data_IF_215475787661
#
_entry.id   IF_215475787661
#
_cell.length_a   1.000
_cell.length_b   1.000
_cell.length_c   1.000
_cell.angle_alpha   90.00
_cell.angle_beta   90.00
_cell.angle_gamma   90.00
#
_symmetry.space_group_name_H-M   'P 1'
#
loop_
_entity.id
_entity.type
_entity.pdbx_description
1 polymer ?
#
# COMPACT_ATOMS: atom_id res chain seq x y z
N UNK A 1 6.29 15.45 -20.75
CA UNK A 1 5.81 14.13 -20.40
C UNK A 1 5.19 13.39 -21.91
N UNK A 2 5.87 12.98 -22.73
CA UNK A 2 5.47 12.24 -23.53
C UNK A 2 4.40 11.13 -23.79
N UNK A 3 2.82 11.22 -24.27
CA UNK A 3 2.24 10.07 -24.11
C UNK A 3 2.10 9.14 -24.73
N UNK A 4 3.51 8.00 -24.52
CA UNK A 4 2.80 6.69 -25.01
C UNK A 4 2.35 5.79 -24.29
N UNK A 5 1.14 6.45 -24.11
CA UNK A 5 0.51 5.37 -22.94
C UNK A 5 -0.69 4.67 -24.56
N UNK A 6 -0.98 5.55 -25.55
CA UNK A 6 -2.18 5.04 -26.36
C UNK A 6 -1.68 3.73 -27.47
N UNK A 7 0.24 3.73 -27.51
CA UNK A 7 0.36 2.94 -28.64
C UNK A 7 -0.16 1.77 -28.73
N UNK A 8 -0.31 0.73 -29.57
CA UNK A 8 -0.77 -0.97 -29.07
C UNK A 8 0.51 -1.95 -29.35
N UNK A 9 1.42 -1.05 -29.65
CA UNK A 9 3.10 -1.54 -29.68
C UNK A 9 3.66 -0.67 -28.58
N UNK A 10 3.73 -0.76 -27.31
CA UNK A 10 4.08 -0.22 -26.32
C UNK A 10 4.79 -1.59 -26.29
N UNK A 11 5.78 -1.44 -25.04
CA UNK A 11 6.24 -2.35 -24.05
C UNK A 11 5.43 -3.13 -22.91
N UNK A 12 4.90 -3.68 -22.42
CA UNK A 12 4.76 -4.15 -20.94
C UNK A 12 5.34 -2.86 -19.99
N UNK A 13 4.73 -2.56 -19.07
CA UNK A 13 5.20 -1.35 -18.25
C UNK A 13 4.48 -1.47 -16.86
N UNK A 14 5.93 -1.90 -15.64
CA UNK A 14 5.77 -2.35 -14.85
C UNK A 14 5.81 -0.97 -13.67
N UNK A 15 4.98 -0.47 -13.18
CA UNK A 15 4.78 0.45 -12.05
C UNK A 15 5.46 0.02 -10.52
N UNK A 16 5.97 0.58 -9.53
CA UNK A 16 6.08 -0.11 -8.62
C UNK A 16 5.96 1.04 -7.30
N UNK A 17 5.02 0.81 -6.52
CA UNK A 17 5.44 1.99 -5.37
C UNK A 17 4.65 1.71 -4.07
N UNK A 18 5.68 2.14 -2.87
CA UNK A 18 4.98 1.84 -1.42
C UNK A 18 4.26 2.84 -1.05
N UNK A 19 3.34 2.68 0.41
CA UNK A 19 1.97 3.46 0.23
C UNK A 19 1.68 2.57 1.66
N UNK A 20 0.83 3.53 2.45
CA UNK A 20 0.62 3.01 3.48
C UNK A 20 -1.06 3.43 4.09
N UNK A 21 -1.85 2.95 4.61
CA UNK A 21 -3.07 3.23 4.84
C UNK A 21 -2.98 3.15 6.44
N UNK A 22 -3.59 4.48 7.31
CA UNK A 22 -3.76 4.67 8.22
C UNK A 22 -5.15 3.59 8.93
N UNK A 23 -4.79 2.97 9.90
CA UNK A 23 -5.91 2.53 10.55
C UNK A 23 -6.85 3.78 10.99
N UNK A 24 -6.64 4.49 11.03
CA UNK A 24 -7.54 5.63 11.82
C UNK A 24 -7.21 7.11 11.06
N UNK A 25 -7.50 6.81 9.42
CA UNK A 25 -7.64 7.73 8.52
C UNK A 25 -8.85 8.88 8.84
N UNK A 26 -8.86 9.93 9.04
CA UNK A 26 -9.85 10.89 8.87
C UNK A 26 -10.35 11.40 7.93
N UNK A 27 -10.85 11.46 7.19
CA UNK A 27 -11.57 12.47 5.72
C UNK A 27 -12.94 12.58 5.91
N UNK A 28 -12.75 13.90 6.60
CA UNK A 28 -14.14 14.63 7.57
C UNK A 28 -14.32 13.88 8.23
N UNK A 29 -15.87 14.90 9.12
CA UNK A 29 -16.25 14.04 10.04
C UNK A 29 -17.80 13.11 9.76
N UNK A 30 -17.37 11.56 9.20
CA UNK A 30 -18.08 10.87 8.83
C UNK A 30 -18.91 10.47 9.71
N UNK A 31 -18.74 10.81 11.24
CA UNK A 31 -19.75 10.28 12.23
C UNK A 31 -20.84 10.75 11.58
N UNK A 32 -22.01 10.76 11.46
CA UNK A 32 -23.35 10.29 11.71
C UNK A 32 -24.05 10.93 13.21
N UNK A 33 -23.54 12.04 13.71
CA UNK A 33 -24.02 12.39 15.19
C UNK A 33 -25.12 11.68 15.61
N UNK A 34 -25.78 10.96 16.59
CA UNK A 34 -27.19 10.53 16.76
C UNK A 34 -27.00 11.52 18.16
N UNK A 35 -28.58 12.33 18.16
CA UNK A 35 -28.41 13.20 18.99
C UNK A 35 -29.16 12.43 19.98
N UNK A 36 -29.51 11.47 20.00
CA UNK A 36 -30.71 10.55 21.00
C UNK A 36 -29.36 9.14 21.75
N UNK A 37 -28.49 9.05 20.94
CA UNK A 37 -27.21 8.05 21.71
C UNK A 37 -26.69 9.28 22.90
N UNK A 38 -28.13 8.84 24.20
CA UNK A 38 -26.78 8.86 25.52
C UNK A 38 -25.43 7.98 26.22
N UNK A 39 -25.38 7.31 24.75
CA UNK A 39 -23.69 6.52 25.53
C UNK A 39 -22.95 6.87 24.22
N UNK A 40 -23.32 7.99 23.34
CA UNK A 40 -22.08 8.36 22.48
C UNK A 40 -21.19 9.20 22.90
N UNK A 41 -20.24 8.89 24.27
CA UNK A 41 -19.60 9.70 25.15
C UNK A 41 -18.05 9.78 23.89
N UNK A 42 -17.84 11.20 23.92
CA UNK A 42 -17.19 11.76 23.06
C UNK A 42 -15.44 11.06 23.61
N UNK A 43 -14.89 10.00 23.10
CA UNK A 43 -13.93 9.48 23.40
C UNK A 43 -12.76 10.28 22.83
N UNK A 44 -11.83 10.35 23.54
CA UNK A 44 -10.46 11.19 22.78
C UNK A 44 -10.19 10.41 21.92
N UNK A 45 -9.50 11.18 21.21
CA UNK A 45 -9.55 11.22 20.12
C UNK A 45 -8.05 10.32 19.75
N UNK A 46 -8.21 9.11 19.29
CA UNK A 46 -6.90 7.88 18.84
C UNK A 46 -6.39 9.03 17.36
N UNK A 47 -5.06 9.71 17.77
CA UNK A 47 -4.39 9.83 16.93
C UNK A 47 -3.56 8.89 16.34
N UNK A 48 -3.25 9.13 15.02
CA UNK A 48 -2.24 7.82 13.97
C UNK A 48 -1.82 6.49 14.57
N UNK A 49 -3.01 5.53 14.22
CA UNK A 49 -3.05 4.55 15.21
C UNK A 49 -1.75 3.61 14.42
N UNK A 50 -2.05 2.14 14.31
CA UNK A 50 -1.42 1.14 13.34
C UNK A 50 -1.09 1.83 12.02
N UNK A 51 -0.26 1.61 11.12
CA UNK A 51 -0.11 1.90 9.79
C UNK A 51 -0.06 0.57 9.46
N UNK A 52 -0.91 -0.35 8.03
CA UNK A 52 -0.86 -0.90 6.81
C UNK A 52 -0.27 -0.50 5.86
N UNK A 53 1.49 -0.82 5.81
CA UNK A 53 1.99 -0.66 4.76
C UNK A 53 2.41 -1.73 4.06
N UNK A 54 2.68 -1.29 2.40
CA UNK A 54 2.81 -2.38 1.53
C UNK A 54 3.47 -1.89 0.37
N UNK A 55 3.85 -2.71 -0.24
CA UNK A 55 4.85 -2.30 -1.94
C UNK A 55 3.81 -3.54 -2.66
N UNK A 56 3.61 -2.69 -4.02
CA UNK A 56 2.99 -3.61 -5.07
C UNK A 56 3.60 -3.07 -6.38
N UNK A 57 3.56 -4.02 -7.41
CA UNK A 57 3.81 -3.93 -8.57
C UNK A 57 2.63 -3.32 -9.52
N UNK A 58 2.35 -3.24 -10.29
CA UNK A 58 1.22 -2.68 -11.35
C UNK A 58 1.66 -2.72 -13.16
N UNK A 59 1.54 -4.37 -13.32
CA UNK A 59 1.97 -4.63 -14.78
C UNK A 59 0.33 -3.74 -15.74
N UNK A 60 1.32 -3.13 -16.52
CA UNK A 60 0.28 -2.90 -17.58
C UNK A 60 0.91 -2.94 -19.04
N UNK A 61 0.01 -3.83 -19.89
CA UNK A 61 0.53 -4.38 -21.17
C UNK A 61 -0.58 -4.05 -22.05
N UNK A 62 -0.19 -4.13 -23.26
CA UNK A 62 -1.42 -3.87 -24.69
C UNK A 62 -1.79 -5.39 -24.51
N UNK A 63 -1.05 -6.04 -24.59
CA UNK A 63 -1.75 -7.08 -25.09
C UNK A 63 -2.75 -8.44 -23.77
N UNK A 64 -2.78 -7.77 -22.64
CA UNK A 64 -3.86 -8.04 -21.21
C UNK A 64 -3.81 -7.14 -20.21
N UNK A 65 -5.27 -7.50 -19.71
CA UNK A 65 -5.39 -6.68 -18.69
C UNK A 65 -4.50 -6.29 -17.40
N UNK A 66 -4.43 -5.29 -17.55
CA UNK A 66 -3.55 -4.77 -15.83
C UNK A 66 -3.52 -5.52 -14.64
N UNK A 67 -2.64 -5.99 -14.35
CA UNK A 67 -2.70 -6.31 -13.44
C UNK A 67 -1.37 -6.23 -12.05
N UNK A 68 -1.88 -6.31 -10.72
CA UNK A 68 -1.46 -6.27 -9.45
C UNK A 68 -0.18 -7.45 -9.41
N UNK A 69 0.87 -7.65 -9.13
CA UNK A 69 1.40 -7.76 -8.51
C UNK A 69 2.65 -8.32 -7.66
N UNK A 70 3.39 -9.22 -6.80
CA UNK A 70 3.83 -9.01 -6.16
C UNK A 70 3.61 -8.12 -5.12
N UNK A 71 2.82 -8.32 -4.39
CA UNK A 71 1.72 -7.27 -3.31
C UNK A 71 2.40 -8.01 -1.98
N UNK A 72 2.84 -7.41 -1.14
CA UNK A 72 3.46 -7.35 0.51
C UNK A 72 2.92 -6.38 1.35
N UNK A 73 2.29 -6.83 2.46
CA UNK A 73 1.57 -6.53 3.30
C UNK A 73 2.33 -6.12 4.91
N UNK A 74 2.96 -5.16 5.31
CA UNK A 74 3.17 -5.10 6.52
C UNK A 74 2.13 -4.40 7.64
N UNK A 75 2.72 -4.23 8.64
CA UNK A 75 2.39 -3.41 9.84
C UNK A 75 3.33 -2.84 10.11
N UNK A 76 3.25 -1.60 9.87
CA UNK A 76 4.05 -0.21 10.76
C UNK A 76 3.65 0.35 11.87
N UNK A 77 4.34 0.80 13.30
CA UNK A 77 3.66 1.47 14.52
C UNK A 77 4.03 0.90 15.71
N UNK A 78 3.73 1.89 16.73
CA UNK A 78 4.15 1.17 18.45
C UNK A 78 3.34 0.13 18.47
N UNK A 79 3.66 -0.43 18.87
CA UNK A 79 2.99 -1.93 19.54
C UNK A 79 4.08 -2.55 20.63
N UNK A 80 3.66 -2.19 22.10
CA UNK A 80 4.41 -3.10 23.30
C UNK A 80 6.29 -3.33 22.68
N UNK A 81 6.69 -2.66 23.31
CA UNK A 81 8.31 -3.19 23.55
C UNK A 81 9.61 -3.11 22.55
N UNK A 82 10.06 -1.80 22.27
CA UNK A 82 10.99 -1.89 21.29
C UNK A 82 11.39 -1.92 20.18
N UNK A 83 10.87 -3.39 19.49
CA UNK A 83 10.55 -3.76 18.36
C UNK A 83 9.95 -3.45 17.11
N UNK A 84 9.90 -2.04 16.46
CA UNK A 84 9.08 -2.29 15.81
C UNK A 84 9.37 -0.59 14.90
N UNK A 85 10.63 -1.08 14.28
CA UNK A 85 11.66 -0.21 13.39
C UNK A 85 10.20 0.61 12.70
N UNK A 86 10.73 1.96 11.67
CA UNK A 86 9.97 2.63 11.02
C UNK A 86 9.89 1.62 10.05
N UNK A 87 8.72 2.60 8.91
CA UNK A 87 8.27 1.66 7.77
C UNK A 87 9.66 1.88 6.86
N UNK A 88 10.57 2.79 7.06
CA UNK A 88 11.60 3.18 6.23
C UNK A 88 12.53 2.44 6.63
N UNK A 89 12.65 1.63 7.90
CA UNK A 89 13.87 0.73 8.52
C UNK A 89 13.42 -0.51 8.13
N UNK A 90 12.20 -1.26 7.92
CA UNK A 90 11.78 -2.36 7.00
C UNK A 90 11.68 -2.42 5.68
N UNK A 91 11.82 -1.53 4.65
CA UNK A 91 11.84 -1.34 3.83
C UNK A 91 12.94 -0.71 3.15
N UNK A 92 14.08 -1.22 3.80
CA UNK A 92 15.75 -1.16 3.73
C UNK A 92 15.80 -1.62 1.69
N UNK A 93 17.06 -1.63 1.53
CA UNK A 93 17.72 -2.48 0.31
C UNK A 93 17.31 -3.78 0.35
N UNK A 94 17.84 -4.52 1.05
CA UNK A 94 17.66 -5.70 1.75
C UNK A 94 16.40 -6.30 1.05
N UNK A 95 15.07 -5.49 1.92
CA UNK A 95 13.95 -5.93 1.47
C UNK A 95 13.34 -5.56 0.05
N UNK A 96 13.92 -4.14 -0.49
CA UNK A 96 13.23 -4.29 -1.68
C UNK A 96 13.95 -5.41 -2.82
N UNK A 97 15.55 -5.64 -2.43
CA UNK A 97 16.01 -6.93 -3.48
C UNK A 97 15.03 -7.51 -3.68
N UNK A 98 14.78 -8.32 -2.35
CA UNK A 98 14.03 -9.44 -2.08
C UNK A 98 12.46 -9.64 -2.38
N UNK A 99 11.98 -8.74 -2.45
CA UNK A 99 11.02 -7.96 -3.04
C UNK A 99 10.74 -8.18 -4.15
N UNK A 100 11.80 -7.41 -5.13
CA UNK A 100 12.08 -7.49 -6.79
C UNK A 100 12.15 -8.71 -7.36
N UNK A 101 13.10 -9.65 -6.60
CA UNK A 101 13.52 -10.93 -6.86
C UNK A 101 11.77 -11.87 -7.13
N UNK A 102 10.46 -11.33 -5.79
CA UNK A 102 9.49 -12.28 -6.22
C UNK A 102 8.45 -11.57 -7.32
N UNK A 103 8.80 -10.77 -7.80
CA UNK A 103 8.01 -9.57 -8.56
C UNK A 103 8.80 -10.14 -10.45
N UNK A 104 10.08 -10.27 -10.49
CA UNK A 104 10.35 -11.17 -11.74
C UNK A 104 10.40 -12.58 -11.71
N UNK A 105 9.69 -13.40 -10.53
CA UNK A 105 9.69 -14.34 -10.81
C UNK A 105 7.92 -14.96 -11.16
N UNK A 106 7.32 -13.84 -10.52
CA UNK A 106 5.80 -13.59 -11.15
C UNK A 106 5.86 -13.11 -12.47
N UNK A 107 6.68 -12.28 -12.83
CA UNK A 107 6.45 -12.06 -14.51
C UNK A 107 6.78 -13.14 -15.32
N UNK A 108 7.69 -14.10 -14.87
CA UNK A 108 8.66 -15.00 -15.59
C UNK A 108 6.91 -15.93 -15.70
N UNK A 109 6.28 -16.28 -14.37
CA UNK A 109 4.95 -17.29 -14.68
C UNK A 109 4.16 -16.65 -15.63
N UNK A 110 4.21 -15.46 -16.49
CA UNK A 110 3.28 -14.79 -17.29
C UNK A 110 3.67 -15.16 -18.87
N UNK A 111 4.58 -15.63 -18.86
CA UNK A 111 5.59 -15.69 -20.02
C UNK A 111 5.02 -17.23 -20.77
#
# INVERSE_FOLDING_TARGET
MQPHVASPHRPPTVYTDESYIHHHYKYRNHRVYDRSDELDVVTKEKHKGRRYCFVAAILDSPTMDSKVMAIDIFTGGKSIASELKDYHDMFNHAYYVGWFGNLLAELDYLQ
#
